data_IF_571423293096
#
_entry.id   IF_571423293096
#
_cell.length_a   1.000
_cell.length_b   1.000
_cell.length_c   1.000
_cell.angle_alpha   90.00
_cell.angle_beta   90.00
_cell.angle_gamma   90.00
#
_symmetry.space_group_name_H-M   'P 1'
#
loop_
_entity.id
_entity.type
_entity.pdbx_description
1 polymer ?
#
# COMPACT_ATOMS: atom_id res chain seq x y z
N UNK A 1 14.37 4.31 10.81
CA UNK A 1 14.28 5.13 9.48
C UNK A 1 13.39 4.96 9.42
N UNK A 2 12.73 6.29 8.59
CA UNK A 2 11.46 6.09 8.00
C UNK A 2 11.80 5.43 6.47
N UNK A 3 11.29 4.32 5.93
CA UNK A 3 11.79 3.79 4.69
C UNK A 3 11.19 5.02 3.53
N UNK A 4 12.23 5.49 2.66
CA UNK A 4 12.00 7.29 2.11
C UNK A 4 10.57 6.43 1.01
N UNK A 5 9.75 6.15 1.28
CA UNK A 5 8.83 5.65 0.47
C UNK A 5 8.60 6.69 -0.54
N UNK A 6 8.67 6.38 -1.60
CA UNK A 6 8.27 7.83 -2.92
C UNK A 6 6.72 8.09 -2.69
N UNK A 7 6.73 9.10 -3.24
CA UNK A 7 5.54 9.67 -2.70
C UNK A 7 4.63 9.20 -3.35
N UNK A 8 4.34 8.61 -4.52
CA UNK A 8 3.09 7.86 -4.55
C UNK A 8 2.42 7.05 -3.69
N UNK A 9 3.52 6.05 -2.35
CA UNK A 9 3.01 5.60 -1.68
C UNK A 9 1.75 6.38 -0.62
N UNK A 10 2.69 7.68 -0.22
CA UNK A 10 2.02 8.89 0.66
C UNK A 10 0.14 8.79 -0.14
N UNK A 11 0.43 9.36 -1.15
CA UNK A 11 -0.81 9.20 -2.18
C UNK A 11 -1.91 8.43 -1.86
N UNK A 12 -1.57 7.11 -1.84
CA UNK A 12 -1.91 5.69 -2.24
C UNK A 12 -3.11 5.84 -0.53
N UNK A 13 -1.95 5.49 0.42
CA UNK A 13 -2.66 5.76 1.79
C UNK A 13 -3.66 6.91 1.73
N UNK A 14 -3.62 8.59 1.59
CA UNK A 14 -4.64 8.91 1.46
C UNK A 14 -5.90 8.57 1.13
N UNK A 15 -5.73 7.96 -0.30
CA UNK A 15 -6.70 7.55 -0.78
C UNK A 15 -7.54 6.48 -0.32
N UNK A 16 -6.77 5.33 0.33
CA UNK A 16 -7.24 4.46 1.12
C UNK A 16 -8.22 4.22 1.95
N UNK A 17 -7.53 5.81 3.18
CA UNK A 17 -8.19 6.59 4.21
C UNK A 17 -9.26 6.93 3.88
N UNK A 18 -9.44 8.16 2.48
CA UNK A 18 -10.62 7.96 2.11
C UNK A 18 -11.47 7.47 2.06
N UNK A 19 -11.25 6.42 1.09
CA UNK A 19 -12.27 4.85 0.85
C UNK A 19 -12.30 4.21 2.03
N UNK A 20 -11.70 4.21 2.91
CA UNK A 20 -12.23 3.36 4.22
C UNK A 20 -13.20 4.94 5.10
N UNK A 21 -13.15 6.12 4.94
CA UNK A 21 -13.75 6.68 5.85
C UNK A 21 -15.24 6.79 4.87
N UNK A 22 -15.26 6.63 3.60
CA UNK A 22 -16.50 6.50 3.11
C UNK A 22 -17.09 5.30 3.13
N UNK A 23 -16.50 4.26 3.38
CA UNK A 23 -16.97 3.01 3.72
C UNK A 23 -17.25 2.68 4.96
N UNK A 24 -16.87 3.42 5.84
CA UNK A 24 -17.39 3.79 7.27
C UNK A 24 -18.93 4.31 7.98
N UNK A 25 -18.73 5.28 7.03
CA UNK A 25 -20.16 5.75 6.89
C UNK A 25 -21.49 5.52 6.07
N UNK A 26 -20.80 3.96 5.47
CA UNK A 26 -22.06 3.51 4.37
C UNK A 26 -23.05 2.33 5.44
N UNK A 27 -23.92 2.16 4.99
CA UNK A 27 -24.85 1.27 6.11
C UNK A 27 -24.49 -0.02 6.15
N UNK A 28 -24.24 -0.62 7.33
CA UNK A 28 -24.08 -1.98 6.68
C UNK A 28 -25.09 -2.68 5.83
N UNK A 29 -24.95 -4.07 5.05
CA UNK A 29 -25.62 -4.61 4.41
C UNK A 29 -25.66 -4.09 2.86
N UNK A 30 -25.64 -2.80 2.75
CA UNK A 30 -26.33 -2.22 1.88
C UNK A 30 -25.70 -2.44 0.60
N UNK A 31 -26.22 -2.72 -0.53
CA UNK A 31 -25.68 -2.48 -2.05
C UNK A 31 -24.57 -1.44 -2.14
N UNK A 32 -24.48 0.10 -1.98
CA UNK A 32 -23.60 0.94 -1.80
C UNK A 32 -22.69 0.36 -0.97
N UNK A 33 -22.79 -0.07 0.39
CA UNK A 33 -21.55 -0.69 1.34
C UNK A 33 -20.37 -1.45 0.30
N UNK A 34 -21.13 -2.38 -0.59
CA UNK A 34 -20.33 -4.01 -1.07
C UNK A 34 -19.22 -3.42 -2.11
N UNK A 35 -20.37 -2.04 -2.63
CA UNK A 35 -19.47 -1.70 -3.57
C UNK A 35 -18.09 -1.12 -3.56
N UNK A 36 -18.36 -0.41 -2.31
CA UNK A 36 -17.43 0.18 -1.25
C UNK A 36 -16.14 -0.49 -0.91
N UNK A 37 -16.76 -1.77 0.06
CA UNK A 37 -15.62 -2.83 -0.15
C UNK A 37 -15.02 -3.41 -0.65
N UNK A 38 -15.13 -4.07 -2.44
CA UNK A 38 -14.54 -4.01 -3.60
C UNK A 38 -13.92 -3.19 -3.48
N UNK A 39 -14.05 -1.98 -3.94
CA UNK A 39 -13.40 -0.81 -4.34
C UNK A 39 -11.94 -0.49 -3.19
N UNK A 40 -12.00 -1.03 -1.90
CA UNK A 40 -11.79 -0.32 -0.54
C UNK A 40 -10.39 -2.16 -0.93
N UNK A 41 -11.07 -2.76 -0.89
CA UNK A 41 -10.27 -3.88 -1.61
C UNK A 41 -9.12 -3.79 -2.64
N UNK A 42 -9.62 -3.49 -3.65
CA UNK A 42 -8.46 -3.35 -4.84
C UNK A 42 -7.51 -2.53 -4.30
N UNK A 43 -7.59 -1.11 -3.09
CA UNK A 43 -6.74 -0.22 -2.88
C UNK A 43 -5.55 -0.92 -2.03
N UNK A 44 -6.24 -1.89 -1.00
CA UNK A 44 -5.18 -2.53 -0.56
C UNK A 44 -4.17 -3.35 -1.18
N UNK A 45 -4.76 -3.83 -1.84
CA UNK A 45 -4.13 -5.06 -2.91
C UNK A 45 -2.81 -3.89 -3.67
N UNK A 46 -3.23 -2.89 -4.83
CA UNK A 46 -2.74 -1.98 -5.08
C UNK A 46 -1.53 -1.32 -4.18
N UNK A 47 -1.69 -1.30 -2.86
CA UNK A 47 -0.53 -0.62 -1.70
C UNK A 47 0.31 -1.94 -1.25
N UNK A 48 0.34 -3.14 -1.28
CA UNK A 48 0.32 -4.06 -1.14
C UNK A 48 1.58 -4.47 -2.36
N UNK A 49 1.11 -4.90 -3.30
CA UNK A 49 1.61 -4.65 -4.80
C UNK A 49 3.00 -3.89 -4.79
N UNK A 50 2.72 -2.51 -4.64
CA UNK A 50 3.64 -1.63 -4.56
C UNK A 50 4.84 -1.06 -3.50
N UNK A 51 4.11 -1.85 -2.12
CA UNK A 51 5.39 -2.16 -1.16
C UNK A 51 6.11 -2.93 -1.71
N UNK A 52 5.80 -4.50 -1.59
CA UNK A 52 6.40 -5.63 -2.68
C UNK A 52 7.69 -5.33 -3.39
N UNK A 53 7.02 -4.32 -4.28
CA UNK A 53 7.68 -4.20 -6.13
C UNK A 53 8.92 -3.38 -5.08
N UNK A 54 8.72 -2.16 -4.68
CA UNK A 54 9.52 -1.16 -3.74
C UNK A 54 10.69 -1.76 -2.96
N UNK A 55 10.53 -2.74 -2.27
CA UNK A 55 11.05 -4.02 -1.33
C UNK A 55 11.88 -4.68 -2.56
N UNK A 56 11.74 -5.29 -3.40
CA UNK A 56 12.24 -5.93 -4.24
C UNK A 56 13.36 -5.60 -4.77
N UNK A 57 12.69 -4.35 -5.84
CA UNK A 57 14.00 -2.81 -6.37
C UNK A 57 15.49 -2.76 -5.24
N UNK A 58 14.76 -2.34 -4.55
CA UNK A 58 15.89 -2.13 -3.74
C UNK A 58 16.53 -3.07 -2.82
N UNK A 59 15.96 -4.61 -2.16
CA UNK A 59 16.72 -5.74 -2.04
C UNK A 59 17.62 -6.37 -3.30
N UNK A 60 17.19 -5.82 -4.87
CA UNK A 60 17.80 -6.53 -5.81
C UNK A 60 19.23 -5.23 -5.89
N UNK A 61 19.09 -4.26 -5.71
CA UNK A 61 20.03 -3.19 -5.57
C UNK A 61 21.22 -3.23 -4.82
N UNK A 62 21.00 -3.79 -3.37
CA UNK A 62 21.63 -4.23 -2.54
C UNK A 62 22.47 -5.17 -2.54
N UNK A 63 22.13 -6.34 -3.25
CA UNK A 63 22.56 -7.23 -3.83
C UNK A 63 23.67 -7.90 -4.39
N UNK A 64 23.58 -6.47 -5.31
CA UNK A 64 24.18 -6.30 -6.74
C UNK A 64 25.35 -5.49 -6.59
N UNK A 65 25.36 -4.40 -5.74
CA UNK A 65 26.19 -3.43 -5.28
C UNK A 65 27.25 -3.71 -3.90
N UNK A 66 26.18 -4.92 -3.40
CA UNK A 66 27.42 -5.23 -2.17
C UNK A 66 27.73 -6.55 -1.76
N UNK A 67 28.91 -6.68 -1.65
CA UNK A 67 29.20 -8.41 -1.45
C UNK A 67 28.91 -9.00 -0.05
N UNK A 68 28.39 -8.28 1.13
CA UNK A 68 28.20 -8.20 2.67
C UNK A 68 27.48 -7.02 2.72
N UNK A 69 26.40 -7.66 3.54
CA UNK A 69 25.27 -7.07 3.73
C UNK A 69 24.54 -7.17 5.11
N UNK A 70 25.00 -6.47 5.63
CA UNK A 70 24.68 -6.76 7.54
C UNK A 70 23.51 -5.61 7.97
N UNK A 71 22.62 -6.26 9.06
CA UNK A 71 21.62 -5.70 9.28
C UNK A 71 21.68 -5.92 10.63
N UNK A 72 20.85 -4.90 11.51
CA UNK A 72 21.25 -4.73 12.91
C UNK A 72 19.42 -4.65 13.80
#
# INVERSE_FOLDING_TARGET
EKANYPKFYREMLYRLAKAQRVLSRRTKGSIRRNKQCIRVAKLHEKVANQRKNFLHHKSKELATHFDVVAIE
#
